data_IF_662725294618
#
_entry.id   IF_662725294618
#
_cell.length_a   1.000
_cell.length_b   1.000
_cell.length_c   1.000
_cell.angle_alpha   90.00
_cell.angle_beta   90.00
_cell.angle_gamma   90.00
#
_symmetry.space_group_name_H-M   'P 1'
#
loop_
_entity.id
_entity.type
_entity.pdbx_description
1 polymer ?
#
# COMPACT_ATOMS: atom_id res chain seq x y z
N UNK A 1 -17.15 -37.92 -14.29
CA UNK A 1 -17.05 -37.09 -15.16
C UNK A 1 -17.32 -36.13 -13.93
N UNK A 2 -16.90 -34.79 -13.52
CA UNK A 2 -15.28 -34.29 -13.65
C UNK A 2 -14.42 -33.67 -12.30
N UNK A 3 -13.71 -34.31 -11.59
CA UNK A 3 -12.96 -33.21 -10.69
C UNK A 3 -11.92 -32.29 -11.67
N UNK A 4 -12.11 -31.27 -11.13
CA UNK A 4 -10.90 -30.30 -11.06
C UNK A 4 -11.83 -28.84 -10.36
N UNK A 5 -11.10 -28.19 -9.24
CA UNK A 5 -11.92 -27.24 -8.74
C UNK A 5 -10.60 -27.35 -7.12
N UNK A 6 -9.76 -27.37 -7.03
CA UNK A 6 -9.18 -27.02 -5.80
C UNK A 6 -7.37 -27.47 -6.07
N UNK A 7 -7.04 -26.75 -7.05
CA UNK A 7 -5.07 -26.27 -6.93
C UNK A 7 -4.96 -24.96 -7.23
N UNK A 8 -5.49 -23.92 -7.23
CA UNK A 8 -5.03 -22.39 -7.09
C UNK A 8 -5.22 -21.80 -5.68
N UNK A 9 -5.28 -22.67 -4.71
CA UNK A 9 -5.59 -21.61 -3.31
C UNK A 9 -4.41 -21.97 -2.65
N UNK A 10 -3.37 -22.91 -3.04
CA UNK A 10 -2.33 -22.81 -1.48
C UNK A 10 -1.21 -22.25 -1.94
N UNK A 11 -1.03 -22.30 -3.09
CA UNK A 11 0.12 -21.27 -3.53
C UNK A 11 0.23 -19.16 -3.55
N UNK A 12 -0.98 -19.00 -3.64
CA UNK A 12 -1.40 -17.97 -3.19
C UNK A 12 -1.37 -17.40 -2.09
N UNK A 13 -1.97 -18.28 -0.32
CA UNK A 13 -1.86 -18.27 0.69
C UNK A 13 -0.19 -18.50 1.27
N UNK A 14 0.37 -19.16 0.78
CA UNK A 14 2.48 -19.59 0.66
C UNK A 14 2.70 -18.43 0.95
N UNK A 15 2.49 -17.25 -0.52
CA UNK A 15 3.14 -16.14 -0.40
C UNK A 15 2.70 -14.83 0.33
N UNK A 16 1.58 -14.98 0.85
CA UNK A 16 1.05 -14.06 1.41
C UNK A 16 1.60 -14.57 2.53
N UNK A 17 2.29 -15.52 3.65
CA UNK A 17 2.29 -15.90 4.76
C UNK A 17 4.12 -15.53 5.01
N UNK A 18 4.71 -15.04 4.11
CA UNK A 18 6.28 -15.02 3.70
C UNK A 18 6.31 -13.45 3.48
N UNK A 19 5.52 -12.86 3.40
CA UNK A 19 5.83 -11.47 3.15
C UNK A 19 6.00 -10.48 4.11
N UNK A 20 6.94 -9.84 4.28
CA UNK A 20 7.46 -8.72 5.63
C UNK A 20 6.56 -7.56 5.22
N UNK A 21 6.68 -6.73 6.54
CA UNK A 21 5.68 -5.81 6.34
C UNK A 21 4.24 -5.83 6.78
N UNK A 22 3.68 -4.82 6.68
CA UNK A 22 1.80 -4.73 7.00
C UNK A 22 1.02 -3.67 6.48
N UNK A 23 -0.28 -4.08 6.28
CA UNK A 23 -1.40 -3.50 5.77
C UNK A 23 -2.26 -2.99 6.77
N UNK A 24 -2.40 -1.47 7.02
CA UNK A 24 -3.05 -0.80 7.96
C UNK A 24 -4.18 0.08 7.22
N UNK A 25 -5.45 0.04 7.76
CA UNK A 25 -6.57 0.77 7.12
C UNK A 25 -6.61 1.91 8.56
N UNK A 26 -6.62 3.16 7.72
CA UNK A 26 -6.59 4.28 8.72
C UNK A 26 -7.60 5.35 7.99
N UNK A 27 -8.78 5.50 9.25
CA UNK A 27 -10.00 5.98 9.58
C UNK A 27 -9.48 7.44 10.09
N UNK A 28 -10.63 8.42 9.63
CA UNK A 28 -11.01 9.55 10.26
C UNK A 28 -12.42 9.59 10.89
N UNK A 29 -12.62 9.65 11.74
CA UNK A 29 -14.26 9.11 12.63
C UNK A 29 -14.18 10.04 13.95
N UNK A 30 -15.23 10.89 13.74
CA UNK A 30 -15.59 12.30 15.22
C UNK A 30 -14.57 12.98 15.49
N UNK A 31 -13.42 13.34 14.56
CA UNK A 31 -12.54 13.64 15.16
C UNK A 31 -11.72 13.37 15.74
N UNK A 32 -10.80 12.04 15.49
CA UNK A 32 -10.23 10.99 15.89
C UNK A 32 -9.60 10.10 14.52
N UNK A 33 -8.65 9.99 14.74
CA UNK A 33 -7.87 8.91 13.97
C UNK A 33 -8.48 7.23 14.41
N UNK A 34 -8.10 6.51 13.75
CA UNK A 34 -8.13 5.12 14.44
C UNK A 34 -7.83 3.99 12.65
N UNK A 35 -6.78 3.12 13.57
CA UNK A 35 -5.94 2.47 12.84
C UNK A 35 -6.48 1.38 12.96
N UNK A 36 -6.46 0.06 11.86
CA UNK A 36 -6.85 -0.91 11.93
C UNK A 36 -5.91 -1.83 11.38
N UNK A 37 -5.16 -2.91 11.71
CA UNK A 37 -4.80 -3.96 10.71
C UNK A 37 -5.88 -4.26 9.70
N UNK A 38 -4.84 -4.80 8.55
CA UNK A 38 -5.42 -5.11 7.40
C UNK A 38 -5.09 -6.61 7.71
N UNK A 39 -5.47 -7.75 6.60
CA UNK A 39 -4.21 -9.31 6.63
C UNK A 39 -3.58 -8.99 5.63
N UNK A 40 -2.68 -10.13 5.80
CA UNK A 40 -1.67 -9.82 5.10
C UNK A 40 -1.77 -10.17 3.35
N UNK A 41 -2.92 -10.86 3.26
CA UNK A 41 -3.58 -11.03 2.20
C UNK A 41 -3.74 -9.19 1.77
N UNK A 42 -3.90 -8.60 1.93
CA UNK A 42 -3.66 -7.42 1.80
C UNK A 42 -2.45 -7.03 1.00
N UNK A 43 -1.15 -7.28 1.39
CA UNK A 43 0.00 -7.09 0.56
C UNK A 43 -0.07 -7.84 -0.72
N UNK A 44 -0.48 -8.93 -1.26
CA UNK A 44 -0.41 -9.47 -2.09
C UNK A 44 -1.30 -9.38 -3.49
N UNK A 45 -2.35 -8.16 -3.39
CA UNK A 45 -3.17 -8.11 -4.43
C UNK A 45 -3.86 -6.76 -4.21
N UNK A 46 -4.19 -5.73 -4.88
CA UNK A 46 -4.71 -4.54 -5.05
C UNK A 46 -6.44 -5.32 -4.55
N UNK A 47 -6.80 -5.81 -5.01
CA UNK A 47 -8.07 -6.00 -5.10
C UNK A 47 -8.75 -6.70 -3.51
N UNK A 48 -7.83 -7.65 -3.03
CA UNK A 48 -7.77 -7.69 -1.53
C UNK A 48 -7.91 -6.33 -0.63
N UNK A 49 -6.76 -5.65 -0.97
CA UNK A 49 -6.70 -4.79 0.04
C UNK A 49 -7.89 -3.69 -0.40
N UNK A 50 -8.20 -3.45 -1.23
CA UNK A 50 -9.54 -2.88 -1.41
C UNK A 50 -10.98 -3.05 -0.92
N UNK A 51 -10.90 -4.63 -1.21
CA UNK A 51 -11.78 -5.22 -0.71
C UNK A 51 -11.96 -5.12 1.03
N UNK A 52 -11.28 -5.66 1.60
CA UNK A 52 -10.97 -5.39 2.86
C UNK A 52 -11.03 -3.63 3.53
N UNK A 53 -10.29 -2.99 2.85
CA UNK A 53 -11.01 -1.41 2.91
C UNK A 53 -12.05 -1.35 2.36
N UNK A 54 -13.19 -1.40 1.87
CA UNK A 54 -14.46 -1.31 1.47
C UNK A 54 -15.30 -2.35 2.62
N UNK A 55 -14.62 -3.05 3.00
CA UNK A 55 -15.78 -3.76 4.15
C UNK A 55 -15.43 -3.01 5.43
N UNK A 56 -14.66 -2.30 5.99
CA UNK A 56 -14.61 -1.45 7.36
C UNK A 56 -15.43 0.06 7.40
N UNK A 57 -16.30 -0.45 6.29
CA UNK A 57 -17.38 0.46 6.33
C UNK A 57 -17.55 2.05 7.23
N UNK A 58 -16.84 2.92 6.81
CA UNK A 58 -16.71 3.75 7.95
C UNK A 58 -17.35 5.14 6.95
N UNK A 59 -17.63 6.25 8.37
CA UNK A 59 -18.42 7.51 7.40
C UNK A 59 -17.64 8.35 7.52
N UNK A 60 -16.14 8.57 7.25
CA UNK A 60 -15.17 9.50 6.86
C UNK A 60 -14.07 8.89 6.10
N UNK A 61 -13.05 10.10 6.19
CA UNK A 61 -11.84 9.67 5.10
C UNK A 61 -11.34 8.23 5.67
N UNK A 62 -11.08 7.22 4.89
CA UNK A 62 -10.64 5.75 4.53
C UNK A 62 -9.62 5.78 3.49
N UNK A 63 -8.67 5.90 4.04
CA UNK A 63 -7.41 4.98 3.22
C UNK A 63 -6.63 3.69 3.67
N UNK A 64 -5.69 3.01 3.05
CA UNK A 64 -4.47 2.09 3.31
C UNK A 64 -3.45 2.12 3.24
N UNK A 65 -2.80 2.00 3.78
CA UNK A 65 -1.20 2.08 3.61
C UNK A 65 -0.73 0.83 4.00
N UNK A 66 -0.15 0.36 3.17
CA UNK A 66 0.57 -0.54 2.89
C UNK A 66 2.24 -1.19 3.14
N UNK A 67 2.73 -1.49 3.46
CA UNK A 67 4.26 -1.68 3.08
C UNK A 67 4.51 -3.11 3.13
N UNK A 68 4.94 -3.21 1.59
CA UNK A 68 5.25 -4.58 1.07
C UNK A 68 6.80 -4.86 1.34
N UNK A 69 7.40 -6.04 2.36
CA UNK A 69 8.08 -7.12 2.14
C UNK A 69 9.48 -5.72 2.33
N UNK A 70 9.02 -4.86 3.27
CA UNK A 70 10.19 -3.49 3.70
C UNK A 70 10.69 -3.34 2.37
N UNK A 71 10.04 -3.10 1.47
CA UNK A 71 11.37 -2.58 -0.37
C UNK A 71 9.99 -1.18 -0.69
N UNK A 72 8.43 -1.28 -0.58
CA UNK A 72 7.96 -0.37 -1.35
C UNK A 72 6.41 -0.10 -0.67
N UNK A 73 6.11 1.01 -0.45
CA UNK A 73 4.68 1.19 -0.19
C UNK A 73 3.46 1.24 -1.09
N UNK A 74 2.20 1.40 -0.91
CA UNK A 74 1.35 1.68 -1.65
C UNK A 74 0.40 2.18 -0.50
N UNK A 75 -0.33 3.41 -1.21
CA UNK A 75 -1.29 4.14 -0.61
C UNK A 75 -2.53 4.06 -1.12
N UNK A 76 -3.54 3.66 -1.07
CA UNK A 76 -4.66 3.27 -2.02
C UNK A 76 -6.16 3.68 -1.35
N UNK A 77 -6.89 4.92 -1.77
CA UNK A 77 -8.00 5.53 -1.21
C UNK A 77 -9.38 5.27 -2.30
N UNK A 78 -10.03 4.24 -1.66
CA UNK A 78 -11.42 4.06 -2.57
C UNK A 78 -11.88 6.10 -2.66
N UNK A 79 -12.73 6.27 -3.37
CA UNK A 79 -13.65 6.54 -4.23
C UNK A 79 -14.35 6.42 -4.93
N UNK A 80 -15.38 7.19 -5.07
CA UNK A 80 -16.99 7.03 -5.98
C UNK A 80 -16.50 6.79 -7.25
N UNK A 81 -15.60 7.78 -7.91
CA UNK A 81 -15.10 7.41 -9.24
C UNK A 81 -14.34 6.47 -9.55
N UNK A 82 -13.92 5.55 -8.20
CA UNK A 82 -12.55 4.57 -8.87
C UNK A 82 -11.57 4.42 -7.79
N UNK A 83 -10.55 4.00 -7.31
CA UNK A 83 -9.49 4.29 -6.30
C UNK A 83 -8.38 5.01 -6.26
N UNK A 84 -7.85 5.79 -5.91
CA UNK A 84 -7.20 6.77 -6.39
C UNK A 84 -5.69 5.90 -5.38
N UNK A 85 -4.71 6.42 -6.31
CA UNK A 85 -3.45 4.94 -5.83
C UNK A 85 -2.01 5.61 -5.70
N UNK A 86 -1.16 5.67 -4.99
CA UNK A 86 -0.21 6.05 -5.10
C UNK A 86 1.15 4.66 -4.89
N UNK A 87 1.95 4.61 -5.87
CA UNK A 87 2.66 3.16 -5.64
C UNK A 87 4.44 3.61 -5.10
N UNK A 88 5.17 4.08 -4.42
CA UNK A 88 6.39 4.46 -3.65
C UNK A 88 7.28 4.08 -4.92
N UNK A 89 7.04 2.71 -5.60
CA UNK A 89 8.48 2.34 -6.18
C UNK A 89 8.07 1.81 -7.46
N UNK A 90 8.15 2.18 -8.66
CA UNK A 90 7.16 1.58 -10.08
C UNK A 90 8.30 0.64 -10.32
N UNK A 91 9.62 0.18 -9.58
CA UNK A 91 10.33 -0.94 -9.95
C UNK A 91 9.95 -1.96 -9.84
N UNK A 92 9.30 -1.96 -8.52
CA UNK A 92 8.53 -3.14 -7.87
C UNK A 92 7.71 -3.98 -8.51
N UNK A 93 6.99 -3.71 -9.66
CA UNK A 93 6.39 -4.07 -10.37
C UNK A 93 6.60 -5.32 -11.04
N UNK A 94 8.27 -4.94 -11.32
CA UNK A 94 8.80 -6.34 -11.86
C UNK A 94 8.57 -7.72 -10.75
N UNK A 95 8.59 -7.84 -9.53
CA UNK A 95 8.93 -8.67 -8.65
C UNK A 95 7.36 -9.15 -7.78
N UNK A 96 6.64 -8.01 -7.92
CA UNK A 96 5.46 -8.33 -6.71
C UNK A 96 4.16 -7.70 -7.45
N UNK A 97 3.19 -8.80 -7.36
CA UNK A 97 1.96 -8.92 -8.23
C UNK A 97 1.15 -7.51 -7.77
N UNK A 98 1.61 -7.14 -6.75
CA UNK A 98 0.54 -6.20 -6.00
C UNK A 98 0.93 -4.65 -6.29
N UNK A 99 2.24 -4.68 -7.16
CA UNK A 99 2.47 -3.03 -7.53
C UNK A 99 2.55 -3.32 -9.30
N UNK A 100 2.48 -4.49 -9.98
CA UNK A 100 1.86 -5.04 -11.10
C UNK A 100 0.46 -4.35 -11.33
N UNK A 101 -0.24 -4.87 -10.18
CA UNK A 101 -1.53 -4.46 -10.33
C UNK A 101 -1.97 -2.83 -10.28
N UNK A 102 -1.35 -2.40 -9.54
CA UNK A 102 -1.64 -0.74 -9.01
C UNK A 102 -0.69 0.19 -10.05
N UNK A 103 0.06 -0.57 -11.58
CA UNK A 103 0.62 0.36 -12.50
C UNK A 103 -0.73 -0.34 -13.56
N UNK A 104 -1.11 -1.21 -13.35
CA UNK A 104 -2.37 -1.65 -14.91
C UNK A 104 -3.27 -0.38 -13.99
N UNK A 105 -3.80 -0.83 -12.84
CA UNK A 105 -5.20 0.51 -12.07
C UNK A 105 -4.77 2.37 -12.43
N UNK A 106 -3.77 2.44 -12.64
CA UNK A 106 -2.62 3.59 -13.09
C UNK A 106 -2.87 3.61 -14.50
N UNK A 107 -2.98 2.72 -15.63
CA UNK A 107 -2.85 2.57 -16.62
C UNK A 107 -1.13 3.37 -17.17
N UNK A 108 -0.62 3.07 -16.27
CA UNK A 108 0.89 3.12 -16.28
C UNK A 108 1.58 1.29 -16.90
N UNK A 109 2.44 1.44 -17.74
CA UNK A 109 3.23 0.55 -18.38
C UNK A 109 4.18 -0.25 -17.76
N UNK A 110 4.27 -1.39 -16.74
CA UNK A 110 5.46 -2.00 -16.39
C UNK A 110 6.61 -1.84 -16.78
N UNK A 111 7.72 -0.91 -15.88
CA UNK A 111 9.27 -0.44 -16.96
C UNK A 111 9.79 -1.79 -17.11
N UNK A 112 10.40 -1.51 -18.23
CA UNK A 112 11.27 -2.70 -19.05
C UNK A 112 12.47 -2.46 -18.54
N UNK A 113 13.12 -2.98 -17.38
CA UNK A 113 14.30 -3.04 -16.86
C UNK A 113 15.18 -4.24 -17.01
N UNK A 114 15.82 -4.43 -17.13
CA UNK A 114 17.07 -5.77 -17.31
C UNK A 114 17.58 -6.07 -15.63
N UNK A 115 16.97 -7.39 -15.01
CA UNK A 115 16.71 -7.64 -13.84
C UNK A 115 18.04 -7.31 -13.14
N UNK A 116 19.27 -8.03 -14.62
CA UNK A 116 20.57 -7.26 -14.14
C UNK A 116 20.80 -5.43 -13.55
N UNK A 117 19.88 -5.31 -13.81
CA UNK A 117 20.37 -3.69 -14.31
C UNK A 117 19.30 -3.15 -12.59
N UNK A 118 18.56 -3.93 -12.33
CA UNK A 118 17.69 -3.03 -11.17
C UNK A 118 18.50 -2.30 -10.39
N UNK A 119 19.29 -3.19 -9.32
CA UNK A 119 19.76 -2.41 -8.03
C UNK A 119 20.29 -0.86 -8.46
N UNK A 120 20.89 -1.06 -10.20
CA UNK A 120 21.22 0.81 -10.39
C UNK A 120 20.71 1.57 -10.71
N UNK A 121 19.00 1.22 -10.50
CA UNK A 121 17.84 2.55 -10.92
C UNK A 121 17.25 3.02 -9.92
N UNK A 122 17.35 4.51 -9.83
CA UNK A 122 17.05 5.12 -8.52
C UNK A 122 15.34 4.47 -8.53
N UNK A 123 15.24 4.54 -7.79
CA UNK A 123 13.19 3.64 -7.23
C UNK A 123 12.32 5.49 -7.51
N UNK A 124 11.32 5.38 -8.44
CA UNK A 124 10.37 6.32 -8.62
C UNK A 124 9.00 6.01 -8.65
N UNK A 125 8.46 7.10 -7.83
CA UNK A 125 6.52 7.04 -7.52
C UNK A 125 6.00 7.07 -8.62
N UNK A 126 4.85 6.69 -8.89
CA UNK A 126 3.82 6.97 -9.42
C UNK A 126 2.17 6.83 -9.03
N UNK A 127 1.44 7.59 -9.52
CA UNK A 127 0.03 8.01 -9.38
C UNK A 127 -0.39 9.34 -8.79
N UNK A 128 -1.27 8.98 -7.75
CA UNK A 128 -1.79 10.31 -7.11
C UNK A 128 -1.40 11.16 -6.02
N UNK A 129 0.07 11.83 -6.26
CA UNK A 129 0.71 12.51 -4.72
C UNK A 129 -0.50 13.27 -4.71
N UNK A 130 -1.50 13.66 -5.04
CA UNK A 130 -2.59 14.49 -4.35
C UNK A 130 -3.75 13.86 -3.51
N UNK A 131 -3.55 12.41 -3.32
CA UNK A 131 -4.81 11.80 -2.85
C UNK A 131 -4.90 11.81 -1.08
N UNK A 132 -3.87 12.50 -0.26
CA UNK A 132 -4.29 12.73 0.84
C UNK A 132 -4.46 14.03 0.81
N UNK A 133 -4.62 15.31 0.03
CA UNK A 133 -4.21 16.30 0.22
C UNK A 133 -5.73 17.38 0.83
N UNK A 134 -6.88 16.20 0.69
CA UNK A 134 -7.87 17.09 1.58
C UNK A 134 -7.72 16.36 3.28
N UNK A 135 -7.03 15.38 3.22
CA UNK A 135 -6.58 15.25 4.87
C UNK A 135 -5.44 16.35 5.43
N UNK A 136 -5.00 17.32 4.70
CA UNK A 136 -4.00 17.91 5.49
C UNK A 136 -2.33 17.66 5.06
N UNK A 137 -2.37 16.33 4.01
CA UNK A 137 -0.85 16.36 3.39
C UNK A 137 -1.04 16.84 1.62
N UNK A 138 -0.66 17.91 1.60
CA UNK A 138 -0.63 18.53 0.10
C UNK A 138 0.78 17.85 -0.67
N UNK A 139 0.11 17.53 -1.74
CA UNK A 139 1.16 16.89 -3.03
C UNK A 139 2.65 17.20 -2.90
N UNK A 140 3.17 18.54 -2.64
CA UNK A 140 4.58 18.89 -2.65
C UNK A 140 4.96 17.91 -1.14
N UNK A 141 4.60 17.61 -0.51
CA UNK A 141 4.55 16.60 0.95
C UNK A 141 5.01 15.82 0.73
N UNK A 142 4.00 15.19 -0.06
CA UNK A 142 4.21 13.61 -0.15
C UNK A 142 5.40 13.26 -0.81
N UNK A 143 5.10 14.22 -1.87
CA UNK A 143 6.60 14.15 -3.48
C UNK A 143 8.10 14.00 -2.27
N UNK A 144 8.38 14.71 -1.45
CA UNK A 144 9.40 14.81 -0.58
C UNK A 144 9.49 13.50 0.23
N UNK A 145 8.28 13.56 0.53
CA UNK A 145 8.41 11.59 1.05
C UNK A 145 8.78 10.70 0.64
N UNK A 146 8.30 10.65 -1.34
CA UNK A 146 8.77 9.44 -2.29
C UNK A 146 9.78 9.96 -2.29
N UNK A 147 10.28 10.64 -2.55
CA UNK A 147 11.76 10.68 -3.07
C UNK A 147 12.71 10.72 -1.86
N UNK A 148 12.47 10.08 -0.70
CA UNK A 148 13.42 10.29 -0.22
C UNK A 148 13.80 8.39 0.02
N UNK A 149 14.11 8.15 -0.97
CA UNK A 149 14.50 6.70 -1.04
C UNK A 149 15.65 6.01 -0.50
N UNK A 150 16.66 7.09 0.15
CA UNK A 150 17.33 6.30 1.79
C UNK A 150 16.70 5.99 3.00
N UNK A 151 15.32 5.92 2.61
CA UNK A 151 14.31 5.35 4.17
C UNK A 151 13.60 4.24 3.74
N UNK A 152 13.37 3.60 4.65
CA UNK A 152 12.35 2.07 4.51
C UNK A 152 10.84 2.52 4.29
N UNK A 153 10.21 1.73 4.01
CA UNK A 153 8.46 2.29 4.08
C UNK A 153 7.73 2.68 4.40
N UNK A 154 8.63 1.46 5.56
CA UNK A 154 7.57 1.96 6.85
C UNK A 154 8.05 3.45 7.53
N UNK A 155 9.07 4.08 7.44
CA UNK A 155 9.74 5.62 7.97
C UNK A 155 9.02 6.36 7.00
N UNK A 156 8.90 5.91 5.88
CA UNK A 156 8.25 7.43 5.47
C UNK A 156 6.72 7.24 5.32
N UNK A 157 6.11 6.12 5.82
CA UNK A 157 4.83 5.91 6.07
C UNK A 157 4.45 6.35 7.59
N UNK A 158 5.85 6.39 8.27
CA UNK A 158 5.94 6.98 9.47
C UNK A 158 5.93 8.83 9.47
N UNK A 159 6.44 8.68 8.23
CA UNK A 159 6.40 10.42 7.96
C UNK A 159 4.83 10.96 7.84
N UNK A 160 4.07 9.69 6.87
CA UNK A 160 2.81 10.14 6.11
C UNK A 160 2.34 10.36 7.39
N UNK A 161 2.12 9.80 8.28
CA UNK A 161 1.21 9.32 9.92
C UNK A 161 1.55 10.79 11.00
N UNK A 162 3.04 11.39 10.69
CA UNK A 162 3.26 12.15 12.07
C UNK A 162 3.16 13.51 11.00
N UNK A 163 2.97 13.87 9.68
CA UNK A 163 2.23 14.79 9.15
C UNK A 163 0.47 15.09 9.50
N UNK A 164 -0.03 13.95 9.03
CA UNK A 164 -1.62 13.48 9.56
C UNK A 164 -1.93 13.71 10.72
N UNK A 165 -1.00 13.86 11.74
CA UNK A 165 -1.44 13.48 12.61
C UNK A 165 -2.09 11.93 13.88
N UNK A 166 -1.83 10.99 13.34
CA UNK A 166 -2.73 9.53 13.66
C UNK A 166 -1.23 8.63 13.97
N UNK A 167 0.43 9.02 14.21
CA UNK A 167 1.29 7.91 14.36
C UNK A 167 0.90 7.34 15.89
N UNK A 168 0.19 7.49 17.14
CA UNK A 168 0.15 6.91 18.08
C UNK A 168 -0.97 5.62 18.31
N UNK A 169 -1.66 6.17 16.89
CA UNK A 169 -2.45 5.00 16.36
C UNK A 169 -1.82 3.95 15.60
N UNK A 170 -0.84 4.23 14.56
CA UNK A 170 -0.57 3.73 14.36
C UNK A 170 0.56 2.89 14.92
N UNK A 171 1.52 3.37 15.67
CA UNK A 171 2.14 2.59 16.52
C UNK A 171 1.35 1.49 17.50
N UNK A 172 0.36 1.73 17.85
CA UNK A 172 -0.73 1.04 18.76
C UNK A 172 -1.39 -0.09 18.05
N UNK A 173 -1.01 0.25 16.64
CA UNK A 173 -1.67 -1.31 15.83
C UNK A 173 -0.17 -1.74 15.74
N UNK A 174 1.06 -1.73 14.81
CA UNK A 174 2.19 -2.34 14.55
C UNK A 174 2.71 -2.90 15.85
N UNK A 175 2.69 -2.08 17.06
CA UNK A 175 3.03 -3.15 18.71
C UNK A 175 1.98 -4.78 18.80
N UNK A 176 1.24 -4.93 17.64
CA UNK A 176 0.37 -5.57 18.22
C UNK A 176 0.57 -6.89 16.75
N UNK A 177 0.83 -6.64 15.97
CA UNK A 177 1.15 -7.61 14.69
C UNK A 177 2.33 -8.43 14.99
N UNK A 178 1.81 -9.73 14.29
CA UNK A 178 3.11 -10.71 14.14
C UNK A 178 4.61 -9.76 13.59
N UNK A 179 5.86 -9.66 14.24
CA UNK A 179 6.74 -9.36 13.44
C UNK A 179 7.62 -10.95 12.57
#
# INVERSE_FOLDING_TARGET
MGAQRAENNSASSDRAEDLEGFGVAVVHEDGRWKVKALTSAALTSLSVAEEELRALRSAGAFFGLLDVDDEFFVVLRPAPSGTRLLLSDATAALDYDIAADVLEALNVEVPDIDPDELDDIEPWEEGDLSLLADLGLPEPVLAVITSETDLYPDEQLGMIAQRLGFTTELAGVLDKLPR
#
